data_IF_328652688893
#
_entry.id   IF_328652688893
#
_cell.length_a   1.000
_cell.length_b   1.000
_cell.length_c   1.000
_cell.angle_alpha   90.00
_cell.angle_beta   90.00
_cell.angle_gamma   90.00
#
_symmetry.space_group_name_H-M   'P 1'
#
loop_
_entity.id
_entity.type
_entity.pdbx_description
1 polymer ?
#
# COMPACT_ATOMS: atom_id res chain seq x y z
N UNK A 1 4.06 -11.24 -3.14
CA UNK A 1 4.01 -13.04 -2.70
C UNK A 1 5.63 -13.63 -1.71
N UNK A 2 6.70 -13.01 -2.24
CA UNK A 2 7.62 -13.59 -1.30
C UNK A 2 7.43 -13.12 0.16
N UNK A 3 7.00 -11.75 0.31
CA UNK A 3 6.86 -11.87 1.43
C UNK A 3 5.80 -12.34 2.42
N UNK A 4 4.95 -12.44 1.85
CA UNK A 4 3.43 -13.01 2.78
C UNK A 4 3.70 -14.91 2.53
N UNK A 5 4.49 -15.65 2.13
CA UNK A 5 4.81 -16.60 2.26
C UNK A 5 6.03 -16.69 3.46
N UNK A 6 7.00 -15.58 3.61
CA UNK A 6 7.70 -15.40 5.00
C UNK A 6 6.64 -15.60 5.90
N UNK A 7 5.88 -14.39 5.93
CA UNK A 7 4.86 -13.76 6.92
C UNK A 7 4.04 -15.47 7.90
N UNK A 8 3.49 -16.30 6.71
CA UNK A 8 2.91 -17.18 6.63
C UNK A 8 3.88 -18.01 7.78
N UNK A 9 5.05 -18.21 6.86
CA UNK A 9 6.24 -19.69 7.81
C UNK A 9 6.45 -18.62 9.02
N UNK A 10 6.70 -17.73 9.68
CA UNK A 10 6.62 -16.94 10.91
C UNK A 10 5.39 -17.52 11.74
N UNK A 11 4.01 -17.11 11.36
CA UNK A 11 3.26 -17.51 11.58
C UNK A 11 2.76 -18.54 12.14
N UNK A 12 3.40 -19.51 11.57
CA UNK A 12 3.13 -21.48 11.08
C UNK A 12 4.30 -21.34 12.33
N UNK A 13 5.52 -21.38 12.55
CA UNK A 13 6.32 -21.51 13.59
C UNK A 13 6.03 -20.67 14.85
N UNK A 14 5.29 -19.67 15.28
CA UNK A 14 4.44 -19.30 16.15
C UNK A 14 3.20 -20.13 16.67
N UNK A 15 2.77 -20.76 15.78
CA UNK A 15 1.81 -21.82 16.13
C UNK A 15 2.06 -23.37 16.71
N UNK A 16 3.15 -23.72 15.75
CA UNK A 16 4.11 -24.64 16.35
C UNK A 16 4.85 -24.58 17.65
N UNK A 17 5.25 -22.96 17.93
CA UNK A 17 6.29 -23.13 19.33
C UNK A 17 5.02 -22.94 20.32
N UNK A 18 3.84 -22.73 20.33
CA UNK A 18 2.52 -22.85 21.57
C UNK A 18 2.12 -23.94 21.49
N UNK A 19 1.45 -24.89 20.85
CA UNK A 19 0.81 -25.73 20.48
C UNK A 19 1.36 -27.01 20.12
N UNK A 20 2.51 -27.28 19.84
CA UNK A 20 3.31 -28.55 19.04
C UNK A 20 3.25 -28.86 17.64
N UNK A 21 3.60 -29.87 17.19
CA UNK A 21 3.11 -30.40 16.45
C UNK A 21 4.80 -29.94 15.00
N UNK A 22 4.35 -30.11 13.91
CA UNK A 22 4.61 -29.67 12.32
C UNK A 22 4.58 -28.59 11.78
N UNK A 23 6.04 -27.63 11.74
CA UNK A 23 4.94 -26.72 11.27
C UNK A 23 4.30 -26.61 10.38
N UNK A 24 4.47 -27.35 9.18
CA UNK A 24 3.99 -27.60 7.84
C UNK A 24 2.56 -28.26 8.22
N UNK A 25 2.27 -28.20 9.14
CA UNK A 25 0.55 -28.63 9.66
C UNK A 25 -0.10 -27.18 9.95
N UNK A 26 0.36 -26.50 10.19
CA UNK A 26 -0.64 -24.30 10.38
C UNK A 26 -0.28 -23.91 9.04
N UNK A 27 0.87 -23.82 7.82
CA UNK A 27 0.82 -23.30 6.75
C UNK A 27 -0.46 -22.78 6.00
N UNK A 28 -1.71 -23.45 5.83
CA UNK A 28 -2.55 -23.73 5.69
C UNK A 28 -3.15 -22.14 5.92
N UNK A 29 -3.10 -22.10 7.40
CA UNK A 29 -3.99 -21.20 8.31
C UNK A 29 -3.29 -19.71 8.38
N UNK A 30 -1.97 -20.07 8.28
CA UNK A 30 -0.83 -19.23 8.46
C UNK A 30 -0.45 -18.23 7.19
N UNK A 31 -1.20 -19.02 5.74
CA UNK A 31 -0.87 -18.11 4.82
C UNK A 31 -2.65 -17.49 4.73
N UNK A 32 -3.80 -17.80 5.10
CA UNK A 32 -4.86 -17.18 5.15
C UNK A 32 -4.45 -15.65 6.04
N UNK A 33 -3.97 -15.95 7.57
CA UNK A 33 -3.69 -15.16 8.10
C UNK A 33 -2.81 -13.88 7.54
N UNK A 34 -1.71 -14.30 7.07
CA UNK A 34 -0.75 -13.56 6.27
C UNK A 34 -0.70 -12.57 5.29
N UNK A 35 -2.50 -13.34 4.44
CA UNK A 35 -2.75 -12.95 3.22
C UNK A 35 -3.86 -11.50 3.59
N UNK A 36 -4.67 -11.93 4.93
CA UNK A 36 -5.72 -11.06 5.73
C UNK A 36 -4.59 -9.80 5.96
N UNK A 37 -3.42 -9.57 6.80
CA UNK A 37 -2.67 -8.75 7.10
C UNK A 37 -2.24 -7.99 5.74
N UNK A 38 -1.65 -9.14 4.93
CA UNK A 38 -1.13 -8.06 3.48
C UNK A 38 -1.97 -7.09 3.11
N UNK A 39 -3.71 -7.99 3.00
CA UNK A 39 -4.80 -6.97 2.81
C UNK A 39 -5.03 -5.80 2.95
N UNK A 40 -5.22 -6.00 4.58
CA UNK A 40 -5.36 -4.80 5.26
C UNK A 40 -4.86 -3.56 5.19
N UNK A 41 -3.48 -3.86 5.07
CA UNK A 41 -1.88 -3.34 4.87
C UNK A 41 -2.31 -2.28 3.76
N UNK A 42 -2.40 -3.07 2.65
CA UNK A 42 -2.28 -2.46 1.37
C UNK A 42 -3.87 -1.24 1.26
N UNK A 43 -4.77 -1.73 1.96
CA UNK A 43 -6.40 -0.97 2.54
C UNK A 43 -5.86 0.36 3.22
N UNK A 44 -5.12 0.33 4.05
CA UNK A 44 -4.61 1.58 5.12
C UNK A 44 -3.93 2.00 4.49
N UNK A 45 -2.64 1.82 3.77
CA UNK A 45 -1.71 2.12 2.70
C UNK A 45 -2.51 2.74 1.69
N UNK A 46 -3.41 2.89 1.06
CA UNK A 46 -4.03 3.21 -0.19
C UNK A 46 -5.01 4.38 0.06
N UNK A 47 -5.76 3.87 1.54
CA UNK A 47 -6.41 5.29 1.96
C UNK A 47 -5.57 6.05 3.15
N UNK A 48 -4.46 6.15 3.22
CA UNK A 48 -3.41 7.31 3.96
C UNK A 48 -3.12 8.17 2.32
N UNK A 49 -2.56 7.05 1.62
CA UNK A 49 -2.40 7.92 0.21
C UNK A 49 -3.53 8.95 -0.80
N UNK A 50 -4.63 7.86 -0.34
CA UNK A 50 -5.74 8.54 -0.90
C UNK A 50 -6.46 10.42 -0.28
N UNK A 51 -6.00 10.47 1.36
CA UNK A 51 -6.22 11.34 2.26
C UNK A 51 -5.25 12.27 1.58
N UNK A 52 -3.91 12.14 1.40
CA UNK A 52 -2.74 13.20 1.20
C UNK A 52 -3.15 13.26 -0.11
N UNK A 53 -3.22 12.67 -1.09
CA UNK A 53 -3.50 13.19 -2.12
C UNK A 53 -4.68 14.14 -2.80
N UNK A 54 -5.99 13.95 -2.19
CA UNK A 54 -7.34 14.55 -2.20
C UNK A 54 -6.73 15.92 -1.52
N UNK A 55 -5.96 15.93 -0.05
CA UNK A 55 -5.75 17.36 0.44
C UNK A 55 -4.85 18.71 -0.76
N UNK A 56 -3.70 17.71 -1.12
CA UNK A 56 -3.10 18.35 -2.08
C UNK A 56 -3.95 18.85 -3.18
N UNK A 57 -4.61 18.17 -4.27
CA UNK A 57 -5.40 18.10 -5.29
C UNK A 57 -6.43 19.50 -4.63
N UNK A 58 -6.93 19.41 -3.63
CA UNK A 58 -8.17 20.53 -3.17
C UNK A 58 -7.35 21.92 -2.97
N UNK A 59 -6.30 21.71 -2.12
CA UNK A 59 -5.34 22.89 -2.32
C UNK A 59 -5.01 23.46 -3.43
N UNK A 60 -4.34 22.79 -4.53
CA UNK A 60 -4.24 23.48 -5.83
C UNK A 60 -5.68 23.97 -6.67
N UNK A 61 -6.66 23.43 -6.19
CA UNK A 61 -8.27 23.96 -6.75
C UNK A 61 -7.94 22.69 -8.03
N UNK A 62 -7.81 21.81 -7.83
CA UNK A 62 -7.78 20.26 -8.96
C UNK A 62 -8.92 19.89 -8.17
N UNK A 63 -10.51 20.29 -8.21
CA UNK A 63 -11.53 19.60 -7.68
C UNK A 63 -12.06 18.86 -8.72
N UNK A 64 -11.87 18.79 -9.67
CA UNK A 64 -12.17 17.59 -10.82
C UNK A 64 -11.77 16.83 -10.87
N UNK A 65 -10.26 16.47 -10.41
CA UNK A 65 -9.70 15.79 -10.62
C UNK A 65 -9.98 14.46 -9.28
N UNK A 66 -10.17 15.55 -7.96
CA UNK A 66 -10.48 15.13 -6.77
C UNK A 66 -11.17 14.42 -6.60
N UNK A 67 -12.73 14.53 -7.31
CA UNK A 67 -14.18 13.85 -7.45
C UNK A 67 -13.72 12.92 -8.50
N UNK A 68 -12.85 12.86 -9.57
CA UNK A 68 -12.81 11.68 -10.47
C UNK A 68 -12.10 10.71 -9.52
N UNK A 69 -11.27 11.08 -8.70
CA UNK A 69 -10.51 9.84 -7.58
C UNK A 69 -11.52 9.29 -6.70
N UNK A 70 -12.07 9.70 -5.70
CA UNK A 70 -13.24 9.76 -5.19
C UNK A 70 -14.34 9.16 -5.48
N UNK A 71 -14.83 8.95 -6.94
CA UNK A 71 -16.07 7.82 -7.37
C UNK A 71 -15.24 6.87 -8.49
N UNK A 72 -13.96 6.44 -7.97
CA UNK A 72 -13.23 5.19 -9.24
C UNK A 72 -14.04 4.27 -8.52
N UNK A 73 -13.77 3.35 -9.16
CA UNK A 73 -13.82 1.76 -8.69
C UNK A 73 -12.68 1.06 -8.15
N UNK A 74 -11.38 1.35 -8.61
CA UNK A 74 -10.35 0.76 -8.67
C UNK A 74 -9.26 2.12 -8.09
N UNK A 75 -8.29 1.49 -7.44
CA UNK A 75 -7.73 2.89 -6.88
C UNK A 75 -6.10 2.75 -6.69
N UNK A 76 -4.95 2.95 -7.86
CA UNK A 76 -3.96 2.41 -7.22
C UNK A 76 -2.70 3.74 -7.28
N UNK A 77 -2.15 3.57 -5.71
CA UNK A 77 -1.21 4.61 -6.04
C UNK A 77 0.57 3.96 -5.74
N UNK A 78 0.95 4.75 -6.71
CA UNK A 78 2.43 4.39 -7.19
C UNK A 78 3.86 4.89 -6.56
N UNK A 79 4.44 5.25 -5.66
CA UNK A 79 5.59 5.99 -4.77
C UNK A 79 6.26 6.17 -6.46
N UNK A 80 6.68 7.36 -6.77
CA UNK A 80 7.86 7.94 -8.27
C UNK A 80 8.76 9.15 -7.25
N UNK A 81 10.00 8.56 -7.84
CA UNK A 81 11.10 10.19 -7.90
C UNK A 81 12.01 10.16 -8.96
N UNK A 82 11.57 11.40 -9.17
CA UNK A 82 11.71 11.95 -10.75
C UNK A 82 13.67 11.80 -10.80
N UNK A 83 14.14 11.95 -9.62
CA UNK A 83 15.92 11.95 -9.79
C UNK A 83 16.03 11.72 -8.16
N UNK A 84 17.03 10.89 -8.08
CA UNK A 84 17.65 10.41 -7.16
C UNK A 84 18.08 12.16 -5.62
N UNK A 85 17.79 12.45 -4.77
CA UNK A 85 17.16 13.50 -3.95
C UNK A 85 16.60 14.35 -4.18
N UNK A 86 15.13 14.24 -5.60
CA UNK A 86 14.32 15.30 -5.71
C UNK A 86 12.95 14.83 -5.45
N UNK A 87 11.65 15.72 -5.85
CA UNK A 87 10.65 15.30 -5.51
C UNK A 87 9.80 14.20 -5.47
N UNK A 88 9.48 13.75 -4.80
CA UNK A 88 8.57 12.91 -4.47
C UNK A 88 7.29 12.75 -4.69
N UNK A 89 6.57 11.97 -5.52
CA UNK A 89 5.64 12.29 -6.21
C UNK A 89 4.65 10.80 -6.15
N UNK A 90 3.49 10.89 -6.00
CA UNK A 90 2.48 9.72 -5.86
C UNK A 90 1.40 9.75 -7.31
N UNK A 91 1.82 9.12 -8.21
CA UNK A 91 1.16 8.74 -8.93
C UNK A 91 -0.13 7.91 -8.72
N UNK A 92 -1.25 8.34 -9.40
CA UNK A 92 -2.80 7.40 -9.24
C UNK A 92 -3.09 7.07 -9.95
N UNK A 93 -3.19 5.91 -10.25
CA UNK A 93 -4.32 5.12 -10.98
C UNK A 93 -5.60 4.82 -10.90
N UNK A 94 -6.57 5.61 -11.98
CA UNK A 94 -7.68 5.47 -11.36
C UNK A 94 -8.38 4.20 -12.56
N UNK A 95 -9.24 3.44 -12.20
CA UNK A 95 -9.99 2.44 -12.71
C UNK A 95 -9.14 2.03 -14.39
N UNK A 96 -7.58 1.98 -13.93
CA UNK A 96 -6.75 1.11 -14.75
C UNK A 96 -6.08 2.22 -15.62
N UNK A 97 -6.20 3.44 -15.40
CA UNK A 97 -5.99 4.59 -16.36
C UNK A 97 -5.33 5.63 -15.46
N UNK A 98 -3.96 6.33 -15.76
CA UNK A 98 -3.36 7.36 -15.41
C UNK A 98 -4.28 8.44 -15.10
N UNK A 99 -5.01 8.78 -13.90
CA UNK A 99 -5.25 10.00 -13.35
C UNK A 99 -4.49 11.37 -13.59
N UNK A 100 -3.32 11.00 -12.30
CA UNK A 100 -2.71 12.37 -12.14
C UNK A 100 -1.46 12.12 -11.06
N UNK A 101 -0.60 12.73 -11.26
CA UNK A 101 0.81 12.83 -10.75
C UNK A 101 0.91 13.47 -9.59
N UNK A 102 0.60 13.22 -8.39
CA UNK A 102 0.61 14.37 -6.74
C UNK A 102 2.08 14.62 -6.61
N UNK A 103 3.12 15.55 -6.06
CA UNK A 103 4.42 16.04 -6.00
C UNK A 103 3.82 16.48 -3.87
N UNK A 104 4.65 15.49 -3.56
CA UNK A 104 3.89 15.54 -1.88
C UNK A 104 5.00 16.16 -0.97
N UNK A 105 6.07 16.14 -1.10
CA UNK A 105 7.58 16.82 -1.02
C UNK A 105 8.61 17.09 -1.88
N UNK A 106 8.95 18.54 -1.70
CA UNK A 106 10.38 18.80 -1.82
C UNK A 106 11.16 18.29 -1.13
N UNK A 107 12.50 17.28 -1.19
CA UNK A 107 13.19 17.10 -0.14
C UNK A 107 13.06 15.85 0.58
N UNK A 108 14.11 14.79 0.39
CA UNK A 108 14.81 13.69 1.69
C UNK A 108 13.12 12.85 1.65
N UNK A 109 12.96 11.66 1.29
CA UNK A 109 12.81 10.95 2.06
C UNK A 109 14.14 10.29 2.31
N UNK A 110 14.51 10.50 3.81
CA UNK A 110 15.33 9.56 4.31
C UNK A 110 15.19 7.91 4.94
N UNK A 111 16.11 7.14 3.82
CA UNK A 111 16.03 5.77 3.88
C UNK A 111 15.79 5.32 5.24
N UNK A 112 14.97 4.72 5.45
CA UNK A 112 14.32 4.36 7.33
C UNK A 112 14.79 2.74 7.02
#
# INVERSE_FOLDING_TARGET
>A
MKEIMTRAWEIAKQGQAKFGGKVSEYISEALKEAWFEYRSNKEENTSAKMEVVLAKLRKNQKFTIATLIEQSHELEFNEVMHKPGAYYGIEVIADGDKATTVYVSEGAWEIA
#
